data_IF_188731419343
#
_entry.id   IF_188731419343
#
_cell.length_a   1.000
_cell.length_b   1.000
_cell.length_c   1.000
_cell.angle_alpha   90.00
_cell.angle_beta   90.00
_cell.angle_gamma   90.00
#
_symmetry.space_group_name_H-M   'P 1'
#
loop_
_entity.id
_entity.type
_entity.pdbx_description
1 polymer ?
#
# COMPACT_ATOMS: atom_id res chain seq x y z
N UNK A 1 -27.15 -15.23 9.07
CA UNK A 1 -25.73 -14.33 8.76
C UNK A 1 -24.85 -14.36 9.87
N UNK A 2 -24.15 -15.88 9.54
CA UNK A 2 -22.67 -16.36 10.18
C UNK A 2 -21.59 -15.53 9.66
N UNK A 3 -21.50 -14.32 9.60
CA UNK A 3 -19.83 -13.64 8.60
C UNK A 3 -18.88 -13.85 9.50
N UNK A 4 -18.82 -13.64 11.49
CA UNK A 4 -17.66 -13.72 12.10
C UNK A 4 -17.27 -14.94 12.53
N UNK A 5 -17.52 -16.11 12.90
CA UNK A 5 -17.67 -17.00 13.78
C UNK A 5 -15.90 -17.49 13.06
N UNK A 6 -15.76 -17.52 12.02
CA UNK A 6 -14.47 -18.00 11.41
C UNK A 6 -13.14 -17.24 11.37
N UNK A 7 -13.42 -15.41 11.41
CA UNK A 7 -12.46 -14.92 12.25
C UNK A 7 -11.99 -14.74 13.41
N UNK A 8 -12.84 -14.76 14.69
CA UNK A 8 -12.97 -14.54 15.72
C UNK A 8 -12.17 -16.24 15.69
N UNK A 9 -12.12 -17.36 15.40
CA UNK A 9 -11.42 -18.72 15.63
C UNK A 9 -9.97 -18.45 15.23
N UNK A 10 -9.89 -17.56 14.38
CA UNK A 10 -8.01 -17.61 13.93
C UNK A 10 -8.04 -16.57 14.57
N UNK A 11 -8.35 -15.48 15.07
CA UNK A 11 -7.75 -14.29 16.26
C UNK A 11 -7.18 -15.26 17.59
N UNK A 12 -7.94 -15.85 17.81
CA UNK A 12 -7.75 -16.73 18.98
C UNK A 12 -6.88 -17.62 19.31
N UNK A 13 -6.00 -18.33 17.80
CA UNK A 13 -5.17 -18.87 17.49
C UNK A 13 -4.25 -18.21 17.46
N UNK A 14 -4.23 -16.57 16.73
CA UNK A 14 -2.73 -16.29 16.57
C UNK A 14 -2.87 -15.54 18.17
N UNK A 15 -3.58 -14.88 18.75
CA UNK A 15 -3.55 -14.37 20.49
C UNK A 15 -2.39 -15.15 21.10
N UNK A 16 -2.50 -16.78 20.55
CA UNK A 16 -1.24 -17.57 21.83
C UNK A 16 -0.35 -17.70 20.99
N UNK A 17 0.16 -17.60 19.69
CA UNK A 17 1.12 -17.85 19.28
C UNK A 17 1.45 -16.38 18.39
N UNK A 18 1.61 -15.37 19.09
CA UNK A 18 1.93 -13.77 18.33
C UNK A 18 3.05 -13.50 18.44
N UNK A 19 3.45 -14.74 17.25
CA UNK A 19 5.31 -14.14 16.53
C UNK A 19 4.89 -14.54 14.89
N UNK A 20 5.15 -13.35 14.46
CA UNK A 20 5.90 -13.12 13.31
C UNK A 20 7.10 -13.70 12.79
N UNK A 21 7.03 -15.15 12.03
CA UNK A 21 7.77 -15.99 11.54
C UNK A 21 8.99 -14.83 10.53
N UNK A 22 8.44 -14.17 9.69
CA UNK A 22 9.27 -13.43 8.56
C UNK A 22 8.89 -11.84 8.71
N UNK A 23 10.22 -11.32 8.96
CA UNK A 23 9.88 -9.95 8.58
C UNK A 23 9.41 -9.62 7.48
N UNK A 24 8.27 -8.42 7.49
CA UNK A 24 7.61 -7.88 6.36
C UNK A 24 8.15 -6.17 6.49
N UNK A 25 8.16 -5.75 5.24
CA UNK A 25 8.49 -4.33 4.60
C UNK A 25 6.85 -3.09 4.97
N UNK A 26 6.41 -4.01 5.60
CA UNK A 26 5.30 -3.80 6.51
C UNK A 26 4.99 -2.89 7.79
N UNK A 27 4.59 -2.04 8.12
CA UNK A 27 4.45 -1.23 9.39
C UNK A 27 3.24 -0.83 9.11
N UNK A 28 1.68 -1.16 10.35
CA UNK A 28 0.49 -0.80 9.92
C UNK A 28 0.44 0.34 11.23
N UNK A 29 1.55 1.00 11.60
CA UNK A 29 1.22 2.33 12.63
C UNK A 29 1.67 3.14 11.94
N UNK A 30 2.70 3.13 10.74
CA UNK A 30 2.82 4.39 10.06
C UNK A 30 2.09 4.68 8.77
N UNK A 31 1.79 5.75 8.33
CA UNK A 31 0.60 6.15 7.13
C UNK A 31 1.56 5.82 6.46
N UNK A 32 1.20 5.39 5.17
CA UNK A 32 1.76 4.93 3.87
C UNK A 32 0.72 4.89 2.52
N UNK A 33 1.46 5.52 1.47
CA UNK A 33 0.40 5.54 0.20
C UNK A 33 1.41 3.78 -0.89
N UNK A 34 0.18 3.84 -1.72
CA UNK A 34 0.79 2.72 -2.63
C UNK A 34 1.37 3.18 -3.61
N UNK A 35 2.58 2.97 -4.30
CA UNK A 35 3.28 2.98 -5.86
C UNK A 35 2.22 2.06 -6.94
N UNK A 36 1.43 2.97 -7.64
CA UNK A 36 0.98 2.35 -8.88
C UNK A 36 1.28 1.67 -9.66
N UNK A 37 2.39 1.99 -9.48
CA UNK A 37 3.80 1.16 -10.47
C UNK A 37 4.18 -0.25 -9.98
N UNK A 38 4.68 -0.22 -9.27
CA UNK A 38 5.47 -1.19 -8.48
C UNK A 38 4.93 -1.82 -7.10
N UNK A 39 3.95 -1.31 -6.61
CA UNK A 39 3.02 -2.09 -5.52
C UNK A 39 4.00 -2.02 -4.20
N UNK A 40 4.56 -1.03 -4.30
CA UNK A 40 5.63 -1.26 -2.94
C UNK A 40 4.67 0.03 -1.85
N UNK A 41 5.35 -0.13 -0.72
CA UNK A 41 4.52 0.73 0.08
C UNK A 41 5.61 1.95 -0.18
N UNK A 42 5.16 3.38 0.16
CA UNK A 42 5.67 4.62 0.34
C UNK A 42 5.36 5.41 1.51
N UNK A 43 6.12 5.00 2.50
CA UNK A 43 5.95 5.71 4.10
C UNK A 43 5.69 7.04 3.98
N UNK A 44 5.13 7.80 4.92
CA UNK A 44 5.42 9.44 4.56
C UNK A 44 6.79 10.09 5.19
N UNK A 45 6.88 11.68 4.08
CA UNK A 45 8.37 11.67 4.65
C UNK A 45 9.24 11.39 3.63
N UNK A 46 8.67 9.95 2.80
CA UNK A 46 9.89 9.62 1.62
C UNK A 46 9.47 10.48 0.06
N UNK A 47 10.48 10.78 -0.80
CA UNK A 47 10.31 11.24 -1.61
C UNK A 47 8.76 10.52 -2.57
N UNK A 48 7.94 10.92 -3.19
CA UNK A 48 6.91 10.44 -3.56
C UNK A 48 6.77 11.59 -4.89
N UNK A 49 5.87 11.45 -6.04
CA UNK A 49 5.09 12.28 -6.86
C UNK A 49 3.70 11.43 -7.52
N UNK A 50 2.74 12.78 -7.18
CA UNK A 50 0.97 12.28 -7.13
C UNK A 50 0.93 13.18 -8.97
N UNK A 51 0.03 12.02 -9.35
CA UNK A 51 -1.24 12.15 -10.36
C UNK A 51 -2.18 12.65 -9.78
N UNK A 52 -2.35 13.95 -10.15
CA UNK A 52 -2.86 15.17 -9.88
C UNK A 52 -5.02 14.44 -9.78
N UNK A 53 -4.88 14.28 -11.00
CA UNK A 53 -6.23 14.03 -11.42
C UNK A 53 -7.12 12.70 -10.75
N UNK A 54 -5.97 11.42 -10.28
CA UNK A 54 -7.18 10.41 -10.10
C UNK A 54 -5.79 10.00 -8.69
N UNK A 55 -5.53 10.92 -7.50
CA UNK A 55 -5.14 10.77 -6.48
C UNK A 55 -3.95 9.74 -6.75
N UNK A 56 -3.18 9.19 -7.69
CA UNK A 56 -2.41 8.01 -7.57
C UNK A 56 -0.75 8.60 -7.16
N UNK A 57 -0.33 7.55 -6.21
CA UNK A 57 0.72 8.11 -6.20
C UNK A 57 1.65 7.42 -6.41
N UNK A 58 3.12 7.49 -7.01
CA UNK A 58 4.54 7.13 -7.60
C UNK A 58 6.15 7.37 -6.94
N UNK A 59 6.62 6.44 -7.28
CA UNK A 59 8.15 6.72 -6.82
C UNK A 59 8.54 7.64 -7.66
N UNK A 60 9.44 8.62 -7.09
CA UNK A 60 9.98 9.71 -7.94
C UNK A 60 10.81 8.96 -9.29
N UNK A 61 11.17 8.27 -9.87
CA UNK A 61 11.59 7.29 -10.96
C UNK A 61 10.73 7.27 -12.08
N UNK A 62 9.07 7.06 -11.65
CA UNK A 62 8.36 7.36 -12.73
C UNK A 62 7.92 8.66 -13.42
N UNK A 63 8.73 9.67 -12.92
CA UNK A 63 7.92 11.02 -13.01
C UNK A 63 7.99 10.92 -14.46
N UNK A 64 6.99 12.00 -15.30
CA UNK A 64 6.72 11.55 -16.72
C UNK A 64 6.31 10.58 -17.62
N UNK A 65 5.98 9.17 -17.18
CA UNK A 65 5.94 7.95 -17.79
C UNK A 65 4.45 8.76 -17.64
N UNK A 66 4.22 7.90 -18.59
CA UNK A 66 2.41 7.38 -18.32
C UNK A 66 1.75 6.66 -17.10
N UNK A 67 0.70 7.45 -16.57
CA UNK A 67 0.16 7.15 -15.41
C UNK A 67 -0.63 5.76 -15.95
N UNK A 68 -0.36 4.51 -15.30
CA UNK A 68 -0.82 3.76 -15.07
C UNK A 68 -1.93 3.44 -14.81
N UNK A 69 -2.95 4.36 -14.32
CA UNK A 69 -4.29 3.80 -13.57
C UNK A 69 -5.20 4.62 -14.29
N UNK A 70 -4.89 5.80 -14.77
CA UNK A 70 -5.96 6.63 -15.92
C UNK A 70 -5.41 6.51 -17.56
N UNK A 71 -4.22 5.99 -17.65
CA UNK A 71 -4.13 5.55 -19.18
C UNK A 71 -3.53 6.16 -19.94
N UNK A 72 -3.68 7.80 -19.98
CA UNK A 72 -4.30 9.12 -20.55
C UNK A 72 -3.27 9.56 -20.15
N UNK A 73 -2.62 10.12 -19.44
CA UNK A 73 -1.75 11.68 -18.95
C UNK A 73 -0.38 11.40 -18.24
N UNK A 74 0.80 11.77 -18.49
CA UNK A 74 1.70 11.35 -17.46
C UNK A 74 1.86 11.81 -15.95
N UNK A 75 2.54 11.02 -15.75
CA UNK A 75 2.66 11.02 -13.82
C UNK A 75 3.79 12.65 -13.59
N UNK A 76 3.30 13.07 -12.73
CA UNK A 76 3.54 14.73 -12.36
C UNK A 76 3.59 15.86 -13.35
N UNK A 77 2.64 15.49 -14.19
CA UNK A 77 2.07 16.86 -14.83
C UNK A 77 0.70 17.21 -14.42
#
# INVERSE_FOLDING_TARGET
MNANIKTRKVSGVCEKNSIDEHPLNYDKSDPFDICAAFYALVYYGNPLVNYLLAGAVYLPKFKGQLCRVTKATGIGK
#
